data_IF_422217906443
#
_entry.id   IF_422217906443
#
_cell.length_a   1.000
_cell.length_b   1.000
_cell.length_c   1.000
_cell.angle_alpha   90.00
_cell.angle_beta   90.00
_cell.angle_gamma   90.00
#
_symmetry.space_group_name_H-M   'P 1'
#
loop_
_entity.id
_entity.type
_entity.pdbx_description
1 polymer ?
#
# COMPACT_ATOMS: atom_id res chain seq x y z
N UNK A 1 -2.30 -29.89 -3.09
CA UNK A 1 -2.05 -28.89 -3.16
C UNK A 1 -0.46 -28.94 -2.28
N UNK A 2 1.06 -28.93 -2.14
CA UNK A 2 1.83 -28.27 -1.09
C UNK A 2 1.35 -27.40 -0.12
N UNK A 3 0.94 -27.08 1.06
CA UNK A 3 1.07 -25.97 1.82
C UNK A 3 0.83 -24.71 1.25
N UNK A 4 2.29 -24.57 0.75
CA UNK A 4 2.76 -23.88 1.08
C UNK A 4 2.65 -22.37 -0.43
N UNK A 5 2.50 -23.75 -1.77
CA UNK A 5 1.68 -23.46 -2.93
C UNK A 5 0.29 -22.87 -3.20
N UNK A 6 -0.53 -23.25 -1.90
CA UNK A 6 -1.68 -22.82 -1.75
C UNK A 6 -2.03 -21.64 -1.10
N UNK A 7 -1.25 -21.48 -0.24
CA UNK A 7 -0.59 -19.92 0.36
C UNK A 7 -0.23 -19.36 -0.48
N UNK A 8 0.58 -19.40 -1.30
CA UNK A 8 0.80 -19.13 -2.77
C UNK A 8 -0.18 -18.36 -3.51
N UNK A 9 -0.73 -19.18 -4.10
CA UNK A 9 -1.76 -18.96 -4.86
C UNK A 9 -2.73 -17.80 -4.07
N UNK A 10 -3.23 -18.11 -2.47
CA UNK A 10 -4.05 -17.24 -1.73
C UNK A 10 -3.72 -15.92 -2.19
N UNK A 11 -2.29 -15.90 -1.57
CA UNK A 11 -1.80 -14.16 -2.14
C UNK A 11 -1.85 -13.78 -3.23
N UNK A 12 -1.56 -14.11 -4.33
CA UNK A 12 -1.42 -13.73 -5.74
C UNK A 12 -3.16 -13.44 -5.90
N UNK A 13 -4.37 -13.99 -5.60
CA UNK A 13 -5.98 -14.08 -6.00
C UNK A 13 -6.37 -13.20 -4.63
N UNK A 14 -5.39 -12.75 -3.49
CA UNK A 14 -6.20 -11.42 -2.55
C UNK A 14 -5.63 -10.72 -3.22
N UNK A 15 -4.33 -10.37 -3.57
CA UNK A 15 -3.54 -9.28 -4.19
C UNK A 15 -3.90 -8.26 -5.36
N UNK A 16 -4.38 -9.67 -6.19
CA UNK A 16 -5.02 -9.39 -7.72
C UNK A 16 -6.86 -8.43 -7.37
N UNK A 17 -7.30 -9.45 -6.61
CA UNK A 17 -8.91 -8.75 -5.99
C UNK A 17 -8.93 -7.12 -5.56
N UNK A 18 -7.47 -7.21 -4.74
CA UNK A 18 -7.33 -5.79 -3.77
C UNK A 18 -6.66 -4.58 -4.88
N UNK A 19 -5.82 -5.12 -5.95
CA UNK A 19 -4.91 -4.14 -6.89
C UNK A 19 -5.79 -3.89 -7.69
N UNK A 20 -6.92 -4.84 -8.12
CA UNK A 20 -8.00 -4.44 -9.03
C UNK A 20 -9.36 -3.78 -8.64
N UNK A 21 -9.68 -3.95 -7.28
CA UNK A 21 -10.55 -3.21 -6.54
C UNK A 21 -9.56 -1.41 -6.57
N UNK A 22 -8.94 -1.74 -6.11
CA UNK A 22 -8.09 -0.27 -6.19
C UNK A 22 -7.82 0.40 -7.25
N UNK A 23 -7.86 -0.33 -8.29
CA UNK A 23 -7.35 0.55 -9.94
C UNK A 23 -8.61 0.54 -10.57
N UNK A 24 -9.72 0.13 -10.44
CA UNK A 24 -11.06 0.65 -10.64
C UNK A 24 -11.84 1.28 -9.86
N UNK A 25 -11.80 1.53 -8.83
CA UNK A 25 -12.11 2.81 -7.56
C UNK A 25 -12.60 4.08 -8.64
N UNK A 26 -11.08 4.51 -8.83
CA UNK A 26 -11.33 5.62 -9.52
C UNK A 26 -11.64 5.89 -10.79
N UNK A 27 -11.67 4.97 -11.65
CA UNK A 27 -12.23 4.85 -12.84
C UNK A 27 -13.94 4.95 -12.84
N UNK A 28 -14.23 3.96 -12.07
CA UNK A 28 -15.71 3.48 -11.78
C UNK A 28 -16.41 5.27 -11.05
N UNK A 29 -15.40 5.72 -10.04
CA UNK A 29 -16.38 7.02 -9.50
C UNK A 29 -15.90 8.22 -10.95
N UNK A 30 -15.23 8.30 -11.27
CA UNK A 30 -14.96 9.36 -12.50
C UNK A 30 -16.27 9.01 -13.49
N UNK A 31 -16.07 7.65 -14.57
CA UNK A 31 -16.81 7.34 -15.55
C UNK A 31 -18.10 6.77 -15.43
N UNK A 32 -18.39 6.21 -14.35
CA UNK A 32 -19.95 5.73 -14.34
C UNK A 32 -20.58 7.01 -13.17
N UNK A 33 -19.79 7.02 -12.28
CA UNK A 33 -21.13 8.25 -11.26
C UNK A 33 -20.78 9.62 -11.27
N UNK A 34 -19.74 10.19 -12.18
CA UNK A 34 -19.63 11.28 -12.61
C UNK A 34 -18.95 11.97 -11.55
N UNK A 35 -18.20 11.33 -10.63
CA UNK A 35 -18.02 11.67 -9.21
C UNK A 35 -16.91 12.65 -9.73
N UNK A 36 -16.90 14.23 -9.05
CA UNK A 36 -15.57 15.32 -8.48
C UNK A 36 -14.38 14.63 -7.98
N UNK A 37 -13.41 15.36 -7.84
CA UNK A 37 -12.19 15.36 -7.31
C UNK A 37 -12.46 14.83 -5.23
N UNK A 38 -13.16 15.90 -4.64
CA UNK A 38 -13.59 15.72 -3.88
C UNK A 38 -14.43 14.35 -3.35
N UNK A 39 -15.42 13.98 -4.13
CA UNK A 39 -15.89 12.33 -3.98
C UNK A 39 -14.97 11.18 -4.14
N UNK A 40 -13.94 11.45 -5.04
CA UNK A 40 -13.39 10.57 -5.06
C UNK A 40 -12.19 10.30 -4.32
N UNK A 41 -11.94 11.73 -3.39
CA UNK A 41 -11.31 11.64 -2.02
C UNK A 41 -11.73 10.67 -1.36
N UNK A 42 -12.93 11.02 -0.91
CA UNK A 42 -13.73 10.36 0.49
C UNK A 42 -13.77 8.98 -0.25
N UNK A 43 -13.86 8.16 -1.21
CA UNK A 43 -13.95 7.00 -1.38
C UNK A 43 -12.48 6.18 -1.66
N UNK A 44 -11.39 7.04 -1.72
CA UNK A 44 -9.89 6.64 -1.40
C UNK A 44 -9.55 6.66 -0.17
N UNK A 45 -10.50 7.56 0.27
CA UNK A 45 -10.05 8.01 2.18
C UNK A 45 -10.57 6.52 2.63
N UNK A 46 -11.74 6.23 2.38
CA UNK A 46 -12.99 5.31 2.86
C UNK A 46 -12.17 3.86 2.89
N UNK A 47 -11.44 3.49 1.46
CA UNK A 47 -10.98 2.23 1.18
C UNK A 47 -9.60 2.45 2.37
N UNK A 48 -8.92 3.57 2.27
CA UNK A 48 -7.40 3.45 2.93
C UNK A 48 -7.64 3.09 4.74
N UNK A 49 -9.02 4.37 5.34
CA UNK A 49 -9.29 3.48 6.59
C UNK A 49 -8.98 2.68 7.04
N UNK A 50 -9.84 1.43 6.04
CA UNK A 50 -9.87 -0.46 6.80
C UNK A 50 -8.44 -0.45 7.39
N UNK A 51 -6.69 -0.11 6.87
CA UNK A 51 -5.99 -0.27 7.11
C UNK A 51 -5.60 0.01 8.49
N UNK A 52 -5.90 1.64 9.30
CA UNK A 52 -6.23 2.45 10.57
C UNK A 52 -6.70 1.50 11.19
N UNK A 53 -8.53 1.15 10.77
CA UNK A 53 -9.45 0.47 11.91
C UNK A 53 -9.51 -0.95 12.11
N UNK A 54 -8.73 -1.77 11.38
CA UNK A 54 -8.95 -3.21 11.37
C UNK A 54 -7.84 -4.12 11.15
N UNK A 55 -6.51 -3.15 11.29
CA UNK A 55 -5.15 -3.85 11.45
C UNK A 55 -5.01 -3.82 13.07
N UNK A 56 -5.61 -3.36 13.59
CA UNK A 56 -5.25 -3.08 15.56
C UNK A 56 -6.29 -4.71 15.89
N UNK A 57 -7.45 -4.63 16.18
CA UNK A 57 -8.89 -5.25 16.39
C UNK A 57 -8.08 -7.24 15.83
N UNK A 58 -7.24 -7.01 14.08
CA UNK A 58 -7.12 -8.17 13.91
C UNK A 58 -6.13 -8.79 13.96
N UNK A 59 -5.40 -8.18 15.06
CA UNK A 59 -4.01 -8.73 15.60
C UNK A 59 -4.54 -9.36 16.29
N UNK A 60 -5.85 -8.98 17.25
CA UNK A 60 -6.33 -9.71 18.60
C UNK A 60 -7.21 -11.01 18.07
N UNK A 61 -7.77 -10.99 16.86
CA UNK A 61 -8.44 -12.02 16.09
C UNK A 61 -7.63 -13.17 15.71
N UNK A 62 -6.74 -12.51 15.79
CA UNK A 62 -5.75 -13.76 14.66
C UNK A 62 -4.83 -14.62 16.21
N UNK A 63 -4.84 -14.00 17.02
CA UNK A 63 -3.93 -14.56 18.00
C UNK A 63 -5.39 -15.79 18.95
N UNK A 64 -6.44 -15.37 18.40
CA UNK A 64 -7.44 -16.51 19.05
C UNK A 64 -8.08 -17.26 18.58
N UNK A 65 -8.08 -17.08 17.29
CA UNK A 65 -8.88 -18.10 15.96
C UNK A 65 -7.89 -18.73 15.29
N UNK A 66 -8.21 -19.90 15.16
CA UNK A 66 -7.64 -20.32 14.18
C UNK A 66 -6.77 -19.67 12.79
N UNK A 67 -5.93 -19.93 12.53
CA UNK A 67 -5.36 -19.17 10.90
C UNK A 67 -6.72 -19.62 9.86
N UNK A 68 -6.21 -20.73 9.34
CA UNK A 68 -7.16 -21.36 8.06
C UNK A 68 -8.92 -20.00 8.74
N UNK A 69 -9.62 -20.08 9.66
CA UNK A 69 -10.86 -19.60 9.46
C UNK A 69 -10.66 -18.18 9.84
N UNK A 70 -9.60 -17.65 9.86
CA UNK A 70 -9.45 -15.99 9.90
C UNK A 70 -9.01 -15.65 8.49
N UNK A 71 -8.20 -16.79 7.19
CA UNK A 71 -7.95 -16.16 6.09
C UNK A 71 -9.52 -16.54 5.49
N UNK A 72 -10.33 -17.51 5.75
CA UNK A 72 -11.56 -17.75 5.32
C UNK A 72 -12.51 -16.52 5.33
N UNK A 73 -12.37 -16.25 6.16
CA UNK A 73 -13.32 -14.76 6.80
C UNK A 73 -12.89 -13.88 6.06
N UNK A 74 -11.77 -13.01 6.06
CA UNK A 74 -11.01 -12.00 5.25
C UNK A 74 -11.70 -12.37 3.98
N UNK A 75 -11.51 -13.88 2.97
CA UNK A 75 -11.07 -13.81 1.83
C UNK A 75 -12.84 -13.64 1.05
N UNK A 76 -13.96 -14.60 2.26
CA UNK A 76 -15.29 -14.48 2.24
C UNK A 76 -15.91 -12.86 2.15
N UNK A 77 -15.40 -12.48 2.86
CA UNK A 77 -15.26 -10.34 3.24
C UNK A 77 -15.37 -9.95 1.57
N UNK A 78 -14.03 -9.86 1.52
CA UNK A 78 -12.96 -9.52 0.10
C UNK A 78 -14.67 -9.83 -1.39
N UNK A 79 -14.53 -11.41 -1.06
CA UNK A 79 -15.26 -11.31 -2.34
C UNK A 79 -17.01 -10.56 -1.72
N UNK A 80 -17.27 -11.05 -1.11
CA UNK A 80 -18.69 -10.18 -1.09
C UNK A 80 -18.51 -8.85 -1.45
N UNK A 81 -17.79 -8.22 -1.07
CA UNK A 81 -17.65 -6.87 -0.93
C UNK A 81 -17.08 -6.40 -2.18
N UNK A 82 -16.15 -7.59 -3.43
CA UNK A 82 -16.51 -7.48 -5.08
C UNK A 82 -17.52 -7.63 -5.23
N UNK A 83 -18.53 -8.25 -5.07
CA UNK A 83 -19.72 -8.31 -6.17
C UNK A 83 -20.97 -7.43 -5.69
N UNK A 84 -20.73 -6.69 -4.64
CA UNK A 84 -21.15 -5.55 -4.31
C UNK A 84 -20.75 -4.51 -4.62
N UNK A 85 -19.50 -4.76 -4.67
CA UNK A 85 -18.86 -3.56 -5.91
C UNK A 85 -19.40 -3.71 -7.39
N UNK A 86 -19.61 -4.38 -7.72
CA UNK A 86 -20.46 -4.48 -8.91
C UNK A 86 -21.28 -4.04 -9.23
N UNK A 87 -22.49 -4.40 -8.31
CA UNK A 87 -23.78 -4.04 -7.86
C UNK A 87 -24.04 -2.25 -7.82
N UNK A 88 -23.08 -2.22 -6.97
CA UNK A 88 -22.90 -0.94 -6.95
C UNK A 88 -22.71 0.27 -7.90
N UNK A 89 -21.68 -0.83 -8.60
CA UNK A 89 -21.19 -0.22 -10.03
C UNK A 89 -22.21 -0.02 -11.31
N UNK A 90 -22.58 -0.98 -11.23
CA UNK A 90 -23.75 -1.20 -12.28
C UNK A 90 -25.21 -0.32 -11.84
N UNK A 91 -25.36 0.07 -10.38
CA UNK A 91 -26.45 0.63 -10.24
C UNK A 91 -26.60 1.80 -9.98
N UNK A 92 -25.37 2.38 -9.62
CA UNK A 92 -24.81 4.00 -9.66
C UNK A 92 -24.90 4.43 -8.08
N UNK A 93 -25.24 3.51 -7.35
CA UNK A 93 -24.52 3.43 -5.54
C UNK A 93 -23.56 3.63 -4.97
N UNK A 94 -23.35 4.90 -4.99
CA UNK A 94 -22.18 5.47 -4.36
C UNK A 94 -21.94 5.04 -2.48
N UNK A 95 -22.77 5.71 -1.78
CA UNK A 95 -22.63 4.80 -0.46
C UNK A 95 -22.18 3.16 -0.55
N UNK A 96 -22.70 2.21 -1.66
CA UNK A 96 -22.97 1.22 -1.82
C UNK A 96 -21.19 0.51 -2.12
N UNK A 97 -21.31 1.76 -2.58
CA UNK A 97 -19.60 1.42 -3.51
C UNK A 97 -18.63 1.86 -2.08
N UNK A 98 -18.24 3.03 -1.41
CA UNK A 98 -18.26 3.07 -0.69
C UNK A 98 -17.67 2.02 0.55
N UNK A 99 -19.15 1.63 1.02
CA UNK A 99 -19.11 0.15 2.18
C UNK A 99 -17.99 -0.88 1.74
N UNK A 100 -18.41 -1.08 0.10
CA UNK A 100 -17.82 -2.40 -0.49
C UNK A 100 -16.37 -1.87 -0.77
N UNK A 101 -15.33 -0.81 -0.37
CA UNK A 101 -14.47 -0.63 -1.04
C UNK A 101 -13.66 -0.83 0.74
N UNK A 102 -14.44 -0.79 1.62
CA UNK A 102 -13.61 -0.82 3.35
C UNK A 102 -13.53 -1.98 3.57
N UNK A 103 -15.22 -2.38 2.99
CA UNK A 103 -14.88 -4.14 3.55
C UNK A 103 -14.62 -5.09 2.52
N UNK A 104 -14.00 -4.67 1.31
CA UNK A 104 -13.03 -5.22 0.67
C UNK A 104 -11.21 -5.05 0.94
N UNK A 105 -11.01 -3.95 1.65
CA UNK A 105 -9.71 -3.72 2.04
C UNK A 105 -9.87 -4.73 3.50
N UNK A 106 -10.78 -4.47 4.14
CA UNK A 106 -10.98 -4.92 5.80
C UNK A 106 -10.34 -6.35 5.61
N UNK A 107 -11.11 -6.98 4.49
CA UNK A 107 -10.78 -8.22 3.90
C UNK A 107 -9.13 -8.69 3.74
N UNK A 108 -8.82 -7.68 3.02
CA UNK A 108 -7.34 -7.64 2.49
C UNK A 108 -6.50 -7.36 3.91
N UNK A 109 -6.55 -6.43 4.97
CA UNK A 109 -5.95 -6.49 6.02
C UNK A 109 -5.77 -7.40 6.62
N UNK A 110 -6.53 -8.10 6.90
CA UNK A 110 -6.80 -9.45 7.85
C UNK A 110 -6.04 -10.14 6.94
N UNK A 111 -6.24 -10.62 5.90
CA UNK A 111 -5.44 -11.79 4.88
C UNK A 111 -4.47 -11.62 5.45
N UNK A 112 -3.54 -10.46 5.14
CA UNK A 112 -2.11 -9.80 5.03
C UNK A 112 -1.52 -10.23 6.57
N UNK A 113 -2.28 -9.75 7.20
CA UNK A 113 -1.52 -9.96 8.75
C UNK A 113 -1.75 -11.69 8.99
N UNK A 114 -2.74 -12.09 8.31
CA UNK A 114 -2.92 -13.74 9.06
C UNK A 114 -2.08 -14.48 7.88
N UNK A 115 -1.73 -14.15 6.81
CA UNK A 115 -0.76 -14.95 6.13
C UNK A 115 0.82 -14.46 6.68
N UNK A 116 1.24 -13.49 6.97
CA UNK A 116 2.70 -13.54 7.57
C UNK A 116 2.67 -14.16 8.95
N UNK A 117 1.56 -14.45 9.76
CA UNK A 117 1.52 -15.23 10.68
C UNK A 117 1.77 -17.17 10.75
N UNK A 118 1.29 -16.99 9.62
CA UNK A 118 0.97 -18.26 9.06
C UNK A 118 2.37 -19.14 8.51
N UNK A 119 2.83 -17.92 7.40
CA UNK A 119 4.27 -18.42 6.90
C UNK A 119 5.23 -19.63 7.35
N UNK A 120 5.49 -19.43 8.83
CA UNK A 120 6.65 -19.89 9.26
C UNK A 120 5.99 -21.32 9.91
N UNK A 121 4.91 -21.69 10.14
CA UNK A 121 4.49 -23.00 10.28
C UNK A 121 4.20 -23.58 8.87
N UNK A 122 4.21 -23.47 8.12
CA UNK A 122 4.27 -24.06 6.49
C UNK A 122 6.01 -24.54 5.80
N UNK A 123 6.36 -24.02 6.04
CA UNK A 123 8.17 -23.79 5.49
C UNK A 123 9.39 -24.33 6.57
N UNK A 124 10.03 -24.69 6.03
CA UNK A 124 11.36 -24.59 6.73
C UNK A 124 11.72 -23.53 6.91
N UNK A 125 12.43 -23.11 8.28
CA UNK A 125 13.19 -21.97 8.77
C UNK A 125 14.26 -21.33 7.68
N UNK A 126 14.85 -22.36 7.18
CA UNK A 126 16.14 -21.84 6.26
C UNK A 126 15.64 -21.06 4.76
N UNK A 127 13.83 -22.19 4.42
CA UNK A 127 13.24 -21.38 3.39
C UNK A 127 12.41 -19.88 3.41
N UNK A 128 12.43 -19.80 4.66
CA UNK A 128 11.32 -18.71 4.86
C UNK A 128 11.83 -17.22 3.96
N UNK A 129 13.01 -17.06 3.85
CA UNK A 129 13.68 -15.68 3.56
C UNK A 129 13.27 -16.24 1.77
N UNK A 130 13.44 -17.40 0.78
CA UNK A 130 12.52 -17.45 -0.60
C UNK A 130 11.64 -17.76 -0.42
N UNK A 131 10.69 -18.15 0.13
CA UNK A 131 9.40 -18.14 0.33
C UNK A 131 8.78 -16.77 0.74
N UNK A 132 9.17 -15.94 1.53
CA UNK A 132 8.69 -14.29 1.49
C UNK A 132 9.18 -13.96 0.10
N UNK A 133 10.36 -13.87 -0.63
CA UNK A 133 10.85 -13.24 -1.76
C UNK A 133 9.38 -13.81 -2.90
N UNK A 134 9.08 -15.35 -3.22
CA UNK A 134 8.07 -15.47 -4.05
C UNK A 134 6.50 -15.00 -3.50
N UNK A 135 6.16 -14.74 -2.49
CA UNK A 135 4.90 -13.59 -1.85
C UNK A 135 4.90 -12.49 -2.48
N UNK A 136 6.25 -11.78 -2.57
CA UNK A 136 6.54 -10.44 -2.68
C UNK A 136 6.49 -10.40 -4.27
N UNK A 137 7.24 -11.43 -4.84
CA UNK A 137 7.00 -11.09 -6.30
C UNK A 137 5.90 -11.45 -6.75
N UNK A 138 4.75 -12.58 -6.49
CA UNK A 138 3.63 -12.52 -6.58
C UNK A 138 2.67 -11.22 -6.74
N UNK A 139 3.04 -10.49 -5.51
CA UNK A 139 2.43 -8.97 -4.71
C UNK A 139 3.19 -7.68 -6.44
N UNK A 140 3.98 -8.29 -6.86
CA UNK A 140 4.46 -7.15 -7.40
C UNK A 140 4.30 -7.01 -8.81
N UNK A 141 3.96 -8.62 -9.17
CA UNK A 141 3.49 -8.95 -10.72
C UNK A 141 2.22 -7.81 -10.83
N UNK A 142 1.30 -8.51 -9.55
CA UNK A 142 -0.25 -7.98 -9.84
C UNK A 142 -0.16 -6.70 -9.90
N UNK A 143 0.61 -5.57 -8.56
CA UNK A 143 1.03 -4.26 -8.68
C UNK A 143 0.82 -3.72 -10.53
N UNK A 144 2.18 -4.57 -10.66
CA UNK A 144 2.36 -4.08 -12.19
C UNK A 144 0.94 -4.08 -13.05
N UNK A 145 0.69 -5.30 -13.61
CA UNK A 145 -0.70 -5.60 -14.35
C UNK A 145 -2.38 -5.04 -13.69
N UNK A 146 -2.38 -5.13 -12.58
CA UNK A 146 -3.79 -4.22 -12.12
C UNK A 146 -4.20 -3.27 -12.51
N UNK A 147 -3.39 -2.11 -12.56
CA UNK A 147 -3.56 -0.88 -13.12
C UNK A 147 -3.87 -1.14 -14.69
N UNK A 148 -3.75 -1.57 -15.21
CA UNK A 148 -3.65 -2.06 -16.86
C UNK A 148 -4.91 -2.44 -17.64
N UNK A 149 -5.13 -3.74 -16.88
CA UNK A 149 -5.72 -4.95 -16.84
C UNK A 149 -7.22 -3.88 -16.38
N UNK A 150 -6.94 -2.94 -15.68
CA UNK A 150 -8.56 -2.31 -14.85
C UNK A 150 -8.52 -1.13 -15.83
N UNK A 151 -7.32 -0.71 -16.50
CA UNK A 151 -7.99 0.36 -17.55
C UNK A 151 -8.73 -0.12 -18.88
N UNK A 152 -8.23 -1.29 -19.62
CA UNK A 152 -8.09 -1.61 -20.93
C UNK A 152 -10.08 -2.24 -20.35
N UNK A 153 -10.08 -3.19 -19.29
CA UNK A 153 -11.97 -2.84 -18.75
C UNK A 153 -12.48 -2.13 -19.08
N UNK A 154 -12.25 -1.13 -18.55
CA UNK A 154 -12.97 -0.02 -18.38
C UNK A 154 -12.71 1.17 -19.89
N UNK A 155 -12.16 0.97 -20.79
CA UNK A 155 -11.91 1.31 -22.19
C UNK A 155 -12.92 0.23 -23.38
N UNK A 156 -12.90 -0.60 -22.93
CA UNK A 156 -13.69 -1.47 -23.77
C UNK A 156 -14.66 -1.97 -23.43
N UNK A 157 -15.18 -2.57 -22.45
CA UNK A 157 -16.40 -3.19 -21.51
C UNK A 157 -16.54 -2.00 -20.81
N UNK A 158 -16.68 -2.20 -19.34
CA UNK A 158 -16.75 -0.90 -18.57
C UNK A 158 -16.25 -1.20 -16.98
N UNK A 159 -15.73 -0.40 -16.51
CA UNK A 159 -15.10 -0.34 -15.04
C UNK A 159 -15.45 -1.60 -14.36
N UNK A 160 -16.81 -1.95 -14.11
CA UNK A 160 -17.49 -2.79 -13.10
C UNK A 160 -16.95 -4.44 -13.49
N UNK A 161 -16.52 -4.76 -14.81
CA UNK A 161 -15.77 -5.85 -14.95
C UNK A 161 -14.43 -6.00 -14.37
N UNK A 162 -13.85 -4.55 -14.23
CA UNK A 162 -12.68 -4.92 -12.63
C UNK A 162 -13.35 -5.49 -11.55
N UNK A 163 -14.53 -5.01 -10.95
CA UNK A 163 -14.56 -5.54 -9.77
C UNK A 163 -15.30 -7.04 -10.07
N UNK A 164 -15.78 -7.48 -10.78
CA UNK A 164 -16.14 -8.76 -11.64
C UNK A 164 -14.72 -9.69 -11.60
N UNK A 165 -13.76 -9.11 -12.24
CA UNK A 165 -12.46 -9.83 -11.91
C UNK A 165 -11.53 -9.97 -10.19
N UNK A 166 -11.83 -8.79 -9.53
CA UNK A 166 -11.47 -8.95 -8.25
C UNK A 166 -12.33 -9.84 -7.39
N UNK A 167 -13.61 -9.99 -7.60
CA UNK A 167 -14.40 -11.10 -7.38
C UNK A 167 -13.73 -12.30 -7.71
N UNK A 168 -13.53 -13.15 -8.79
CA UNK A 168 -13.10 -14.10 -9.11
C UNK A 168 -11.66 -14.18 -8.52
N UNK A 169 -10.71 -13.29 -8.76
CA UNK A 169 -9.36 -13.25 -7.81
C UNK A 169 -9.42 -14.18 -6.15
N UNK A 170 -10.62 -13.12 -5.48
CA UNK A 170 -10.78 -13.30 -4.22
C UNK A 170 -11.28 -14.99 -4.07
N UNK A 171 -12.28 -15.17 -4.89
CA UNK A 171 -12.86 -16.72 -4.78
C UNK A 171 -11.65 -17.79 -5.21
N UNK A 172 -10.80 -17.48 -6.00
CA UNK A 172 -9.70 -18.30 -6.20
C UNK A 172 -8.75 -18.49 -5.21
N UNK A 173 -8.41 -17.50 -4.38
CA UNK A 173 -7.58 -17.48 -3.03
C UNK A 173 -8.56 -17.90 -1.84
N UNK A 174 -9.76 -18.30 -1.94
CA UNK A 174 -10.66 -19.05 -1.06
C UNK A 174 -10.40 -20.09 -1.53
N UNK A 175 -10.67 -20.84 -2.61
CA UNK A 175 -10.22 -22.11 -3.28
C UNK A 175 -9.23 -22.17 -2.62
N UNK A 176 -7.98 -21.65 -2.98
CA UNK A 176 -6.92 -21.74 -2.35
C UNK A 176 -6.49 -22.00 -0.87
N UNK A 177 -7.07 -21.49 -0.10
CA UNK A 177 -7.49 -21.31 1.19
C UNK A 177 -8.27 -22.37 2.04
N UNK A 178 -9.03 -23.25 1.58
CA UNK A 178 -9.60 -24.42 1.59
C UNK A 178 -9.10 -25.38 1.72
N UNK A 179 -8.02 -25.43 0.76
CA UNK A 179 -6.65 -26.47 0.80
C UNK A 179 -5.50 -26.55 1.67
N UNK A 180 -5.76 -25.39 2.76
CA UNK A 180 -4.68 -25.41 3.66
C UNK A 180 -4.94 -26.18 4.30
N UNK A 181 -4.16 -27.52 5.71
CA UNK A 181 -4.32 -27.70 6.46
C UNK A 181 -5.25 -27.03 7.99
N UNK A 182 -5.83 -27.52 8.73
CA UNK A 182 -6.20 -26.80 9.77
C UNK A 182 -5.57 -26.78 10.48
N UNK A 183 -5.26 -25.84 11.17
CA UNK A 183 -4.57 -25.50 12.19
C UNK A 183 -4.95 -25.02 13.30
N UNK A 184 -4.35 -25.88 14.32
CA UNK A 184 -4.83 -25.52 15.98
C UNK A 184 -4.97 -24.16 16.51
N UNK A 185 -5.41 -23.40 16.80
CA UNK A 185 -5.31 -22.57 17.34
C UNK A 185 -4.35 -22.26 17.71
N UNK A 186 -3.61 -21.05 18.49
CA UNK A 186 -2.49 -20.51 19.16
C UNK A 186 -3.31 -20.92 20.77
N UNK A 187 -1.92 -21.37 20.93
CA UNK A 187 -2.10 -21.94 22.44
C UNK A 187 -2.04 -20.51 23.00
N UNK A 188 -2.88 -20.17 24.05
CA UNK A 188 -3.04 -19.05 24.94
C UNK A 188 -1.58 -19.11 25.81
N UNK A 189 -1.24 -18.14 25.10
CA UNK A 189 0.41 -17.51 26.31
C UNK A 189 0.21 -16.27 26.95
N UNK A 190 1.01 -16.35 27.84
CA UNK A 190 1.13 -15.15 28.92
C UNK A 190 0.35 -14.07 28.83
N UNK A 191 -0.39 -13.01 29.36
CA UNK A 191 -0.71 -11.78 29.38
C UNK A 191 0.05 -11.54 28.45
N UNK A 192 -0.86 -10.87 27.47
CA UNK A 192 -0.04 -9.67 26.12
C UNK A 192 -0.55 -8.84 26.60
N UNK A 193 0.55 -7.52 27.13
CA UNK A 193 0.20 -5.84 26.95
C UNK A 193 -0.39 -5.51 26.29
N UNK A 194 -1.91 -5.08 26.81
CA UNK A 194 -3.02 -4.08 26.25
C UNK A 194 -2.33 -3.35 25.22
N UNK A 195 -3.03 -3.60 23.73
CA UNK A 195 -2.49 -2.63 22.58
C UNK A 195 -2.21 -1.18 22.95
N UNK A 196 -2.96 -0.42 23.26
CA UNK A 196 -3.08 0.83 24.23
C UNK A 196 -1.21 1.08 24.42
N UNK A 197 -1.32 0.11 25.67
CA UNK A 197 0.39 0.48 26.49
C UNK A 197 1.24 -0.28 25.67
N UNK A 198 0.92 -1.28 24.08
CA UNK A 198 2.30 -1.85 23.35
C UNK A 198 2.37 -0.28 22.67
N UNK A 199 1.61 0.17 21.65
CA UNK A 199 1.46 1.83 21.21
C UNK A 199 2.84 2.53 21.88
N UNK A 200 1.51 3.00 22.91
CA UNK A 200 2.63 4.16 24.41
C UNK A 200 4.01 3.56 24.40
N UNK A 201 4.24 2.60 24.78
CA UNK A 201 5.59 2.29 24.80
C UNK A 201 6.43 2.37 23.27
N UNK A 202 5.77 1.83 22.15
CA UNK A 202 6.31 1.89 20.78
C UNK A 202 7.04 3.62 20.69
N UNK A 203 5.53 4.68 21.18
CA UNK A 203 5.68 5.70 20.30
C UNK A 203 6.85 6.53 21.06
N UNK A 204 6.70 6.20 22.66
CA UNK A 204 7.57 6.91 23.45
C UNK A 204 9.28 6.48 23.07
N UNK A 205 9.54 5.46 22.71
CA UNK A 205 10.75 5.06 21.88
C UNK A 205 10.90 5.44 20.81
N UNK A 206 10.32 5.60 19.67
CA UNK A 206 9.94 6.14 18.45
C UNK A 206 10.42 7.79 18.32
N UNK A 207 9.80 8.10 19.46
CA UNK A 207 9.83 9.78 19.53
C UNK A 207 11.35 10.24 19.98
N UNK A 208 11.77 9.10 21.39
CA UNK A 208 13.06 9.40 21.90
C UNK A 208 14.20 9.04 20.90
N UNK A 209 14.28 8.22 19.96
CA UNK A 209 14.79 7.63 19.15
C UNK A 209 15.07 8.91 17.57
N UNK A 210 16.13 9.46 17.39
CA UNK A 210 15.73 10.16 16.28
C UNK A 210 16.42 9.84 14.93
N UNK A 211 16.85 8.64 14.92
CA UNK A 211 16.72 7.84 13.66
C UNK A 211 15.21 7.35 13.38
N UNK A 212 14.50 6.46 14.14
CA UNK A 212 13.19 6.24 14.32
C UNK A 212 12.29 7.31 13.89
N UNK A 213 12.46 8.76 14.95
CA UNK A 213 11.45 9.43 14.56
C UNK A 213 11.40 9.94 12.77
N UNK A 214 12.94 10.63 12.42
CA UNK A 214 13.16 11.09 11.02
C UNK A 214 12.35 9.57 10.23
N UNK A 215 12.46 8.67 10.41
CA UNK A 215 12.13 7.65 9.33
C UNK A 215 10.49 7.57 9.67
N UNK A 216 10.01 8.15 10.69
CA UNK A 216 8.40 7.67 10.67
C UNK A 216 7.92 9.05 9.83
N UNK A 217 8.14 10.37 10.20
CA UNK A 217 8.06 11.15 9.65
C UNK A 217 8.32 11.65 8.18
N UNK A 218 9.05 11.46 7.43
CA UNK A 218 9.28 11.22 6.38
C UNK A 218 8.30 10.25 5.91
N UNK A 219 8.05 8.64 6.44
CA UNK A 219 6.73 7.81 5.92
C UNK A 219 5.04 8.77 5.77
N UNK A 220 5.34 9.26 7.28
CA UNK A 220 4.15 10.00 7.12
C UNK A 220 4.14 11.24 5.87
N UNK A 221 4.78 11.75 5.88
CA UNK A 221 4.91 12.69 4.78
C UNK A 221 4.52 12.20 3.31
N UNK A 222 5.28 11.38 2.55
CA UNK A 222 5.37 10.76 1.75
C UNK A 222 4.36 9.38 1.35
N UNK A 223 3.35 9.02 2.40
CA UNK A 223 2.10 8.43 2.14
C UNK A 223 0.65 9.23 2.33
N UNK A 224 1.05 10.83 3.26
CA UNK A 224 0.31 11.59 2.96
C UNK A 224 -0.34 12.22 1.44
N UNK A 225 1.29 12.23 0.95
CA UNK A 225 1.44 12.94 -0.63
C UNK A 225 0.73 11.86 -1.64
N UNK A 226 1.25 10.34 -1.93
CA UNK A 226 0.80 9.49 -2.03
C UNK A 226 -0.13 9.16 -2.31
N UNK A 227 -1.46 8.85 -1.35
CA UNK A 227 -2.61 8.92 -0.88
C UNK A 227 -3.36 10.36 -1.70
N UNK A 228 -3.12 11.40 -1.68
CA UNK A 228 -3.75 12.65 -2.48
C UNK A 228 -3.22 12.66 -3.98
N UNK A 229 -2.08 12.26 -4.21
CA UNK A 229 -2.19 11.89 -5.18
C UNK A 229 -2.67 10.81 -6.20
N UNK A 230 -3.27 9.43 -5.22
CA UNK A 230 -4.29 8.76 -5.86
C UNK A 230 -5.52 9.01 -5.97
N UNK A 231 -5.78 10.32 -5.10
CA UNK A 231 -7.50 10.63 -4.70
C UNK A 231 -7.47 11.30 -6.28
N UNK A 232 -6.85 11.81 -6.67
CA UNK A 232 -6.42 13.24 -7.66
C UNK A 232 -6.09 12.47 -9.37
N UNK A 233 -5.94 11.07 -9.54
CA UNK A 233 -5.43 10.94 -10.80
C UNK A 233 -6.21 10.43 -11.67
N UNK A 234 -7.14 10.09 -11.30
CA UNK A 234 -8.06 9.77 -12.93
C UNK A 234 -8.91 11.20 -12.92
N UNK A 235 -9.23 12.31 -11.99
CA UNK A 235 -9.13 13.41 -12.88
C UNK A 235 -8.47 13.94 -13.51
N UNK A 236 -6.99 14.17 -13.15
CA UNK A 236 -5.93 14.51 -14.13
C UNK A 236 -5.57 14.09 -15.09
N UNK A 237 -5.70 12.64 -15.10
CA UNK A 237 -5.97 11.86 -16.53
C UNK A 237 -6.06 12.20 -17.45
N UNK A 238 -7.75 11.54 -17.35
CA UNK A 238 -8.56 11.50 -17.96
C UNK A 238 -9.49 12.97 -18.39
N UNK A 239 -8.86 14.02 -17.56
CA UNK A 239 -9.35 15.63 -17.67
C UNK A 239 -8.31 16.12 -18.49
N UNK A 240 -7.17 17.08 -17.60
CA UNK A 240 -6.21 18.13 -17.95
C UNK A 240 -4.86 16.96 -19.49
N UNK A 241 -5.04 16.05 -19.18
CA UNK A 241 -3.57 15.20 -19.44
C UNK A 241 -4.39 14.23 -20.92
N UNK A 242 -5.81 14.34 -21.10
CA UNK A 242 -6.28 13.44 -22.40
C UNK A 242 -6.45 12.04 -22.45
N UNK A 243 -5.95 11.43 -21.33
CA UNK A 243 -5.45 10.09 -21.49
C UNK A 243 -6.84 9.74 -21.60
N UNK A 244 -6.97 8.35 -22.10
CA UNK A 244 -7.84 7.36 -22.02
C UNK A 244 -7.88 6.30 -21.26
N UNK A 245 -8.64 5.73 -20.69
CA UNK A 245 -8.65 4.77 -19.40
C UNK A 245 -7.52 3.88 -19.34
N UNK A 246 -7.32 3.48 -20.24
CA UNK A 246 -6.24 2.19 -21.13
C UNK A 246 -4.63 2.86 -20.34
N UNK A 247 -4.60 4.24 -21.39
CA UNK A 247 -3.29 5.10 -21.35
C UNK A 247 -2.80 5.37 -19.97
N UNK A 248 -4.33 5.70 -19.45
CA UNK A 248 -3.96 6.13 -17.68
C UNK A 248 -3.80 4.85 -16.82
N UNK A 249 -4.50 3.49 -16.87
CA UNK A 249 -3.60 2.40 -16.30
C UNK A 249 -2.44 1.52 -16.42
N UNK A 250 -2.12 2.01 -17.81
CA UNK A 250 -0.67 1.91 -18.25
C UNK A 250 0.62 3.22 -17.63
N UNK A 251 0.19 4.38 -17.32
CA UNK A 251 0.68 4.91 -16.90
C UNK A 251 0.95 4.51 -15.16
N UNK A 252 0.02 4.36 -14.39
CA UNK A 252 0.47 3.92 -13.43
C UNK A 252 0.72 2.76 -12.95
N UNK A 253 0.62 1.65 -14.21
CA UNK A 253 1.31 0.20 -14.13
C UNK A 253 2.79 0.17 -13.72
N UNK A 254 3.85 1.75 -14.63
CA UNK A 254 5.04 1.90 -14.63
C UNK A 254 5.11 1.83 -12.69
N UNK A 255 4.54 2.55 -11.87
CA UNK A 255 4.73 2.25 -9.98
C UNK A 255 4.87 0.72 -10.25
N UNK A 256 4.39 0.08 -10.64
CA UNK A 256 4.75 -1.66 -10.46
C UNK A 256 6.21 -2.48 -10.88
N UNK A 257 6.46 -1.40 -12.12
CA UNK A 257 7.81 -1.42 -12.78
C UNK A 257 8.92 -1.05 -11.93
N UNK A 258 8.75 0.31 -10.96
CA UNK A 258 9.65 1.06 -10.49
C UNK A 258 10.08 0.50 -9.37
N UNK A 259 8.82 -0.53 -8.77
CA UNK A 259 9.36 -1.03 -7.42
C UNK A 259 10.10 -2.62 -7.85
N UNK A 260 9.67 -3.05 -8.67
CA UNK A 260 10.76 -4.49 -9.04
C UNK A 260 12.23 -4.02 -9.37
N UNK A 261 11.75 -2.44 -10.16
CA UNK A 261 13.18 -2.35 -10.99
C UNK A 261 14.33 -1.82 -9.22
N UNK A 262 13.36 -1.19 -8.57
CA UNK A 262 14.19 -0.89 -7.19
C UNK A 262 14.47 -1.90 -6.62
N UNK A 263 13.73 -2.57 -6.27
CA UNK A 263 13.77 -4.12 -5.03
C UNK A 263 15.08 -4.30 -5.57
N UNK A 264 15.40 -4.66 -7.17
CA UNK A 264 16.37 -5.11 -8.00
C UNK A 264 17.61 -4.54 -7.75
N UNK A 265 17.61 -3.23 -7.61
CA UNK A 265 19.02 -2.12 -7.53
C UNK A 265 18.94 -2.26 -5.98
N UNK A 266 18.68 -2.38 -5.37
CA UNK A 266 18.66 -1.86 -3.87
C UNK A 266 19.83 -2.75 -3.40
N UNK A 267 20.33 -4.04 -3.79
CA UNK A 267 21.49 -4.94 -3.15
C UNK A 267 22.60 -4.84 -3.63
N UNK A 268 22.63 -3.71 -5.06
CA UNK A 268 23.59 -2.91 -5.36
C UNK A 268 24.11 -1.77 -4.76
N UNK A 269 22.66 -0.91 -4.93
CA UNK A 269 22.52 0.23 -4.30
C UNK A 269 23.61 0.17 -2.77
N UNK A 270 23.30 -1.01 -1.87
CA UNK A 270 23.81 -1.25 -0.73
C UNK A 270 25.02 -1.79 0.14
N UNK A 271 25.75 -2.04 -1.33
CA UNK A 271 27.03 -2.44 -1.75
C UNK A 271 28.11 -1.76 -1.85
N UNK A 272 27.76 -0.27 -2.34
CA UNK A 272 28.48 1.05 -3.45
C UNK A 272 27.61 1.92 -2.75
N UNK A 273 26.81 2.70 -2.46
CA UNK A 273 26.28 3.53 -1.62
C UNK A 273 26.27 3.53 -0.10
N UNK A 274 26.71 4.54 0.70
CA UNK A 274 26.39 5.13 2.05
C UNK A 274 24.79 5.40 2.34
N UNK A 275 24.38 4.83 3.17
CA UNK A 275 22.87 4.51 3.41
C UNK A 275 21.99 5.90 3.87
N UNK A 276 22.63 7.05 3.88
CA UNK A 276 22.30 8.11 3.53
C UNK A 276 21.65 9.07 2.25
N UNK A 277 22.41 8.29 0.84
CA UNK A 277 22.52 8.96 -0.02
C UNK A 277 20.38 7.77 -0.75
N UNK A 278 20.64 6.99 -0.09
CA UNK A 278 19.55 5.59 -0.56
C UNK A 278 18.44 6.69 0.30
N UNK A 279 18.76 6.93 1.73
CA UNK A 279 17.63 7.25 2.72
C UNK A 279 17.02 8.84 2.04
N UNK A 280 18.20 9.92 1.40
CA UNK A 280 17.43 11.08 0.86
C UNK A 280 17.13 10.68 -0.64
N UNK A 281 17.81 10.08 -1.53
CA UNK A 281 16.96 10.04 -2.99
C UNK A 281 15.77 9.50 -2.87
N UNK A 282 15.59 8.51 -2.33
CA UNK A 282 13.74 7.73 -2.20
C UNK A 282 12.58 8.94 -2.25
N UNK A 283 13.13 9.80 -1.43
CA UNK A 283 11.81 11.24 -1.21
C UNK A 283 12.53 12.15 -2.09
N UNK A 284 13.07 12.71 -2.52
CA UNK A 284 13.72 13.41 -3.41
C UNK A 284 13.63 13.14 -4.67
N UNK A 285 13.38 12.15 -5.34
CA UNK A 285 12.82 11.23 -6.56
C UNK A 285 11.23 11.73 -6.71
N UNK A 286 10.81 11.38 -5.61
CA UNK A 286 8.85 11.48 -5.73
C UNK A 286 8.52 13.11 -5.96
N UNK A 287 10.11 13.80 -5.26
CA UNK A 287 9.14 15.57 -5.73
C UNK A 287 9.60 15.63 -6.91
N UNK A 288 10.76 15.04 -7.89
CA UNK A 288 11.13 15.11 -9.14
C UNK A 288 9.47 14.42 -10.18
N UNK A 289 9.12 13.16 -9.20
CA UNK A 289 7.92 12.87 -9.56
C UNK A 289 6.52 13.62 -10.26
N UNK A 290 6.52 14.40 -8.83
CA UNK A 290 5.51 15.56 -8.69
C UNK A 290 5.36 16.35 -9.81
N UNK A 291 7.22 17.03 -9.55
CA UNK A 291 6.93 17.92 -10.77
C UNK A 291 6.67 17.46 -11.81
N UNK A 292 6.80 16.55 -12.61
CA UNK A 292 6.11 15.70 -13.75
C UNK A 292 4.76 15.76 -14.16
N UNK A 293 4.27 15.55 -12.87
CA UNK A 293 2.77 15.01 -12.84
C UNK A 293 2.27 16.81 -12.93
N UNK A 294 3.28 17.95 -12.46
CA UNK A 294 2.50 19.41 -12.67
C UNK A 294 2.85 19.92 -14.07
N UNK A 295 4.03 19.33 -14.97
CA UNK A 295 4.60 19.46 -15.94
C UNK A 295 3.53 19.13 -16.93
N UNK A 296 3.09 17.46 -16.75
CA UNK A 296 2.43 16.86 -17.85
C UNK A 296 1.49 17.29 -18.66
N UNK A 297 0.58 18.31 -18.48
CA UNK A 297 -0.49 19.17 -18.94
C UNK A 297 -0.10 20.23 -19.83
N UNK A 298 0.95 20.42 -19.93
CA UNK A 298 1.85 21.48 -21.07
C UNK A 298 2.85 20.44 -22.19
N UNK A 299 2.73 19.20 -21.87
CA UNK A 299 4.20 18.29 -22.78
C UNK A 299 3.20 16.91 -22.77
N UNK A 300 4.00 16.05 -23.19
CA UNK A 300 3.41 14.71 -23.74
C UNK A 300 3.27 14.43 -22.22
N UNK A 301 1.93 14.59 -22.00
CA UNK A 301 0.75 13.72 -20.67
C UNK A 301 1.50 12.47 -20.07
N UNK A 302 1.06 11.64 -21.07
CA UNK A 302 1.21 10.44 -21.03
C UNK A 302 2.76 9.68 -20.64
N UNK A 303 3.76 10.28 -21.25
CA UNK A 303 4.98 10.12 -20.61
C UNK A 303 5.98 10.60 -19.58
N UNK A 304 5.27 11.45 -19.16
CA UNK A 304 5.36 12.34 -17.99
C UNK A 304 4.60 11.91 -16.62
N UNK A 305 3.17 11.15 -17.30
CA UNK A 305 2.95 10.76 -16.10
C UNK A 305 3.61 9.21 -15.69
N UNK A 306 3.64 8.22 -17.08
CA UNK A 306 4.48 7.13 -16.28
C UNK A 306 5.82 7.43 -16.24
N UNK A 307 6.47 8.45 -16.65
CA UNK A 307 7.95 8.35 -16.11
C UNK A 307 7.76 9.22 -14.23
N UNK A 308 6.56 9.78 -13.92
CA UNK A 308 6.11 10.03 -12.32
C UNK A 308 6.15 8.61 -11.88
N UNK A 309 5.15 8.30 -12.09
CA UNK A 309 4.64 6.86 -11.16
C UNK A 309 5.67 5.80 -11.35
N UNK A 310 6.44 5.98 -12.56
CA UNK A 310 8.40 4.68 -12.45
C UNK A 310 8.72 5.36 -11.12
N UNK A 311 9.26 6.80 -11.04
CA UNK A 311 10.19 6.80 -10.18
C UNK A 311 9.55 7.28 -8.56
N UNK A 312 8.23 7.60 -8.82
CA UNK A 312 7.41 7.19 -7.05
C UNK A 312 7.99 5.52 -6.89
N UNK A 313 7.50 4.92 -8.00
CA UNK A 313 7.88 3.16 -7.14
C UNK A 313 9.54 2.92 -7.08
N UNK A 314 10.40 3.35 -8.13
CA UNK A 314 11.66 3.46 -8.33
C UNK A 314 12.20 3.31 -6.53
N UNK A 315 12.23 5.10 -6.30
CA UNK A 315 13.74 6.07 -5.77
C UNK A 315 12.46 5.15 -4.07
N UNK A 316 11.31 5.69 -3.85
CA UNK A 316 11.18 4.73 -2.42
C UNK A 316 11.25 3.24 -2.12
N UNK A 317 10.98 2.35 -3.14
CA UNK A 317 11.24 1.41 -3.04
C UNK A 317 13.05 1.05 -2.10
N UNK A 318 13.77 1.74 -2.87
CA UNK A 318 15.40 1.80 -2.19
C UNK A 318 15.16 2.40 -1.16
N UNK A 319 14.46 3.54 -0.92
CA UNK A 319 14.26 4.37 0.78
C UNK A 319 13.78 3.34 1.82
N UNK A 320 12.60 2.27 1.00
CA UNK A 320 11.86 1.18 2.14
C UNK A 320 12.64 0.76 2.63
N UNK A 321 13.60 -0.14 1.59
CA UNK A 321 14.65 -1.81 2.08
C UNK A 321 15.84 -1.06 3.29
N UNK A 322 16.53 0.10 2.67
CA UNK A 322 17.54 0.74 3.50
C UNK A 322 17.04 1.60 5.38
N UNK A 323 15.60 1.84 5.03
CA UNK A 323 14.91 2.39 6.05
C UNK A 323 14.29 1.14 7.42
N UNK A 324 14.41 0.21 6.38
CA UNK A 324 13.71 -0.93 6.90
C UNK A 324 15.20 -1.54 8.04
N UNK A 325 16.17 -2.05 7.25
CA UNK A 325 17.27 -2.35 8.07
C UNK A 325 18.01 -1.69 8.87
N UNK A 326 17.79 0.26 9.05
CA UNK A 326 18.13 0.80 9.61
C UNK A 326 17.24 0.41 10.98
N UNK A 327 15.92 0.85 10.82
CA UNK A 327 14.77 0.22 12.23
C UNK A 327 15.22 -0.83 12.65
N UNK A 328 15.14 -2.05 12.18
CA UNK A 328 15.67 -3.22 12.48
C UNK A 328 17.17 -3.19 13.67
N UNK A 329 18.12 -2.39 12.78
CA UNK A 329 19.09 -2.61 13.63
C UNK A 329 18.77 -1.89 14.83
N UNK A 330 18.20 -0.33 14.81
CA UNK A 330 18.51 0.55 16.25
C UNK A 330 17.15 0.08 17.05
N UNK A 331 16.48 -1.04 16.87
CA UNK A 331 15.08 -1.68 17.86
C UNK A 331 15.62 -2.64 18.43
N UNK A 332 15.93 -2.36 19.72
CA UNK A 332 16.39 -4.14 20.41
C UNK A 332 14.80 -4.96 20.11
N UNK A 333 15.08 -6.30 20.76
CA UNK A 333 14.18 -7.43 19.80
C UNK A 333 12.86 -6.90 20.63
N UNK A 334 12.87 -7.43 21.78
CA UNK A 334 11.43 -7.28 22.21
C UNK A 334 10.84 -5.91 22.10
N UNK A 335 11.49 -4.72 22.23
CA UNK A 335 10.12 -3.76 21.10
C UNK A 335 9.96 -3.86 19.84
N UNK A 336 10.50 -4.67 18.98
CA UNK A 336 10.78 -4.55 17.94
C UNK A 336 8.95 -4.90 17.22
N UNK A 337 8.59 -5.14 17.85
CA UNK A 337 6.88 -5.83 17.86
C UNK A 337 5.95 -3.89 17.74
N UNK A 338 6.47 -3.12 18.95
CA UNK A 338 5.92 -2.44 19.49
C UNK A 338 6.21 -1.22 18.61
N UNK A 339 7.24 -1.30 17.92
CA UNK A 339 7.95 -0.01 17.28
C UNK A 339 6.91 -0.08 15.98
N UNK A 340 7.34 -1.23 15.09
CA UNK A 340 6.64 -1.78 13.96
C UNK A 340 4.85 -1.13 13.88
N UNK A 341 4.17 -1.15 15.12
CA UNK A 341 3.28 -1.11 15.24
C UNK A 341 2.64 0.34 15.00
N UNK A 342 3.62 1.00 16.27
CA UNK A 342 2.94 2.19 16.26
C UNK A 342 3.90 3.00 15.16
N UNK A 343 4.80 3.05 14.03
CA UNK A 343 5.06 3.56 13.00
C UNK A 343 4.07 2.94 11.80
N UNK A 344 3.89 1.25 11.51
CA UNK A 344 2.62 1.53 11.01
C UNK A 344 1.42 2.20 10.79
N UNK A 345 0.96 1.93 12.13
CA UNK A 345 -0.08 3.24 12.50
C UNK A 345 -0.13 4.50 12.20
N UNK A 346 1.16 5.06 12.20
CA UNK A 346 0.84 6.21 12.14
C UNK A 346 1.00 6.46 10.24
N UNK A 347 2.10 5.33 10.26
CA UNK A 347 1.95 5.34 8.04
C UNK A 347 0.18 5.66 7.59
N UNK A 348 -0.79 4.19 8.20
CA UNK A 348 -2.05 3.90 7.71
C UNK A 348 -2.88 5.13 8.09
N UNK A 349 -3.06 5.56 9.37
CA UNK A 349 -3.32 7.10 9.79
C UNK A 349 -3.66 8.15 9.30
N UNK A 350 -2.33 8.23 8.23
CA UNK A 350 -1.95 9.34 7.32
C UNK A 350 -2.93 9.64 5.87
N UNK A 351 -2.88 7.91 5.40
CA UNK A 351 -3.59 7.63 4.22
C UNK A 351 -4.49 8.37 4.22
N UNK A 352 -5.60 8.24 4.77
CA UNK A 352 -7.65 8.93 4.74
C UNK A 352 -7.15 10.35 4.51
N UNK A 353 -6.41 10.96 5.48
CA UNK A 353 -6.28 12.55 5.59
C UNK A 353 -5.77 13.27 3.99
N UNK A 354 -4.13 12.58 3.53
CA UNK A 354 -3.99 12.62 2.04
C UNK A 354 -4.90 12.39 1.35
N UNK A 355 -5.91 11.43 1.23
CA UNK A 355 -6.84 11.38 -0.21
C UNK A 355 -7.62 12.27 0.38
N UNK A 356 -8.57 12.25 0.99
CA UNK A 356 -9.47 13.68 1.76
C UNK A 356 -8.59 14.84 1.11
N UNK A 357 -7.52 15.68 1.69
CA UNK A 357 -6.68 16.45 1.67
C UNK A 357 -6.49 16.64 -0.05
N UNK A 358 -5.77 15.94 -0.68
CA UNK A 358 -6.31 15.97 -2.42
C UNK A 358 -7.64 16.33 -3.00
N UNK A 359 -8.04 15.61 -2.64
CA UNK A 359 -9.80 15.57 -3.02
C UNK A 359 -10.62 16.82 -2.69
N UNK A 360 -10.21 17.17 -1.79
CA UNK A 360 -10.88 18.81 -1.22
C UNK A 360 -10.03 19.82 -2.07
N UNK A 361 -8.79 19.51 -1.99
CA UNK A 361 -8.27 20.94 -2.70
C UNK A 361 -7.92 20.99 -4.17
N UNK A 362 -8.20 19.33 -4.61
CA UNK A 362 -8.56 19.92 -6.08
C UNK A 362 -9.74 19.87 -6.60
N UNK A 363 -11.06 20.05 -5.68
CA UNK A 363 -12.35 20.31 -5.95
C UNK A 363 -12.58 21.65 -5.77
N UNK A 364 -11.98 22.18 -4.85
CA UNK A 364 -11.98 23.84 -4.76
C UNK A 364 -11.02 24.83 -4.95
N UNK A 365 -9.90 24.19 -5.39
CA UNK A 365 -8.69 25.51 -5.84
C UNK A 365 -8.29 24.42 -7.18
N UNK A 366 -8.58 23.48 -7.87
CA UNK A 366 -8.35 23.27 -9.12
C UNK A 366 -7.32 21.78 -8.99
N UNK A 367 -6.95 20.89 -9.72
CA UNK A 367 -6.06 20.05 -9.73
C UNK A 367 -4.38 20.75 -9.91
N UNK A 368 -4.12 21.98 -9.90
CA UNK A 368 -2.65 22.87 -10.09
C UNK A 368 -2.15 22.81 -8.42
N UNK A 369 -3.46 23.34 -8.04
CA UNK A 369 -3.19 23.33 -6.22
C UNK A 369 -2.97 22.25 -5.77
N UNK A 370 -3.94 20.86 -5.81
CA UNK A 370 -4.13 19.78 -5.44
C UNK A 370 -2.01 19.28 -6.05
N UNK A 371 -1.80 19.24 -7.01
CA UNK A 371 -0.36 18.96 -6.80
C UNK A 371 0.51 20.19 -7.20
N UNK A 372 0.71 20.81 -5.94
CA UNK A 372 1.29 21.57 -5.61
C UNK A 372 1.54 21.19 -3.84
N UNK A 373 0.76 21.27 -3.18
CA UNK A 373 0.24 20.51 -1.90
C UNK A 373 0.74 18.76 -2.15
N UNK A 374 0.80 17.91 -2.73
CA UNK A 374 1.62 16.51 -3.34
C UNK A 374 3.07 16.78 -3.48
N UNK A 375 3.51 18.15 -4.37
CA UNK A 375 4.81 17.89 -4.65
C UNK A 375 5.62 18.93 -3.26
N UNK A 376 4.88 19.72 -2.40
CA UNK A 376 5.04 20.10 -1.17
C UNK A 376 5.48 19.06 -0.08
N UNK A 377 4.01 18.34 -0.05
CA UNK A 377 4.06 17.35 0.93
C UNK A 377 5.73 16.14 0.99
N UNK A 378 6.07 16.10 -0.60
CA UNK A 378 7.00 15.04 -0.76
C UNK A 378 7.98 15.93 -0.67
N UNK A 379 8.18 17.18 -0.81
CA UNK A 379 9.00 18.14 -0.32
C UNK A 379 9.88 17.88 1.39
N UNK A 380 8.38 17.92 2.11
CA UNK A 380 8.56 18.17 3.04
C UNK A 380 8.75 16.52 3.90
N UNK A 381 9.19 15.45 3.18
CA UNK A 381 9.42 14.15 3.75
C UNK A 381 10.88 13.87 3.25
N UNK A 382 11.18 14.51 1.78
CA UNK A 382 12.85 15.16 1.46
C UNK A 382 13.60 15.96 2.74
N UNK A 383 12.83 16.91 3.27
CA UNK A 383 13.40 17.86 4.45
C UNK A 383 13.51 16.93 5.37
N UNK A 384 12.53 16.27 5.96
CA UNK A 384 12.76 15.82 6.98
C UNK A 384 14.18 14.82 7.35
N UNK A 385 14.32 13.99 5.83
CA UNK A 385 15.17 12.89 6.07
C UNK A 385 16.46 14.62 6.07
N UNK A 386 17.04 14.86 5.21
CA UNK A 386 18.06 16.03 5.23
C UNK A 386 18.27 16.92 6.42
N UNK A 387 17.20 17.34 7.29
CA UNK A 387 17.24 17.80 8.83
C UNK A 387 17.68 17.11 9.87
N UNK A 388 17.45 15.57 9.57
CA UNK A 388 17.35 14.17 10.78
C UNK A 388 18.90 13.97 10.81
N UNK A 389 19.45 12.96 11.43
CA UNK A 389 20.88 11.95 11.96
C UNK A 389 20.77 11.26 10.82
N UNK A 390 19.71 11.07 9.53
CA UNK A 390 19.61 9.77 9.00
C UNK A 390 20.42 10.41 7.71
N UNK A 391 20.33 11.39 7.20
CA UNK A 391 21.07 12.34 6.16
C UNK A 391 22.83 11.90 6.52
N UNK A 392 23.38 11.95 7.62
CA UNK A 392 24.71 11.87 7.82
C UNK A 392 25.22 10.24 8.27
N UNK A 393 24.64 9.30 7.96
CA UNK A 393 24.55 8.04 7.92
C UNK A 393 25.52 6.71 7.12
N UNK A 394 26.40 7.08 7.40
CA UNK A 394 27.55 6.88 6.50
C UNK A 394 27.85 5.26 6.43
N UNK A 395 26.90 4.83 7.17
CA UNK A 395 27.72 3.10 8.01
C UNK A 395 26.32 2.93 8.56
N UNK A 396 25.70 1.44 8.12
CA UNK A 396 24.82 1.12 8.89
C UNK A 396 25.37 0.92 10.76
N UNK A 397 24.22 1.46 11.37
CA UNK A 397 24.25 1.53 12.87
C UNK A 397 24.73 -0.24 13.37
N UNK A 398 25.18 -0.06 14.20
CA UNK A 398 25.34 -1.49 15.01
C UNK A 398 24.26 -1.93 15.84
N UNK A 399 23.77 -3.28 15.49
CA UNK A 399 22.49 -3.62 16.27
C UNK A 399 22.23 -3.26 18.13
N UNK A 400 21.31 -2.84 18.05
CA UNK A 400 20.82 -2.60 19.56
C UNK A 400 21.30 -3.92 20.11
N UNK A 401 21.92 -3.64 21.33
CA UNK A 401 22.08 -5.08 21.78
C UNK A 401 21.01 -5.35 22.83
N UNK A 402 20.42 -6.11 23.57
CA UNK A 402 18.97 -6.64 23.96
C UNK A 402 19.40 -5.68 25.39
#
# INVERSE_FOLDING_TARGET
>A
MKPFTALLGAAAGTHAADQMALATLPLTATLVLGAGPDLLGLLVAAQSAAWLLVSLPAGTWIDRMPRRRMLIVALALGLTASIVAVAAAATGYVVLLGLAAIAGASGTVVYVLTSVSLLPSLVAPGDLPRSNARLELARAVVSLAAPFVAGLLAQHLSPTWGYALAALGAALALVCVLALPEGTAPTRGAERPTLASAIRVGMAFVVRNDLLRGISLCAIFWNFAFFALLAIWAPLALGPLGLDPAHMGLAQSTYGAGLILGALAAPLCARRLPPFVTLIFGPAVSVVAASLFLAAPSGNGFALAAAGYFLVGFGPMLWLICQTTVRQLVTPSPLMGRVNATVQTAIYGVRPLGALAGGLVAAQAGLPAALMLITGAFALSTLVIVLSPLARLRVLPAPATA
#
